data_IF_004411364074
#
_entry.id   IF_004411364074
#
_cell.length_a   1.000
_cell.length_b   1.000
_cell.length_c   1.000
_cell.angle_alpha   90.00
_cell.angle_beta   90.00
_cell.angle_gamma   90.00
#
_symmetry.space_group_name_H-M   'P 1'
#
loop_
_entity.id
_entity.type
_entity.pdbx_description
1 polymer ?
#
# COMPACT_ATOMS: atom_id res chain seq x y z
N UNK A 1 1.02 3.92 -19.53
CA UNK A 1 0.18 3.37 -18.65
C UNK A 1 -1.44 4.62 -19.14
N UNK A 2 -2.21 4.29 -18.57
CA UNK A 2 -3.79 5.15 -18.92
C UNK A 2 -3.71 6.28 -17.53
N UNK A 3 -2.31 6.64 -17.17
CA UNK A 3 -2.42 7.55 -16.04
C UNK A 3 -2.89 7.12 -14.88
N UNK A 4 -3.51 6.24 -14.33
CA UNK A 4 -3.44 5.72 -13.30
C UNK A 4 -2.85 4.30 -12.84
N UNK A 5 -2.72 4.38 -11.43
CA UNK A 5 -2.04 2.83 -11.19
C UNK A 5 -3.37 2.48 -10.41
N UNK A 6 -3.02 0.91 -9.70
CA UNK A 6 -4.21 0.18 -8.72
C UNK A 6 -3.24 -0.38 -7.66
N UNK A 7 -4.07 0.61 -6.64
CA UNK A 7 -3.59 -0.36 -5.05
C UNK A 7 -4.01 -1.70 -4.79
N UNK A 8 -3.12 -2.22 -4.24
CA UNK A 8 -3.34 -3.95 -3.56
C UNK A 8 -3.11 -4.18 -2.50
N UNK A 9 -4.19 -4.79 -1.81
CA UNK A 9 -3.98 -5.22 -0.32
C UNK A 9 -4.55 -6.40 -0.29
N UNK A 10 -3.40 -7.63 -0.10
CA UNK A 10 -3.82 -8.84 0.50
C UNK A 10 -4.22 -9.74 -0.86
N UNK A 11 -4.29 -9.08 -1.80
CA UNK A 11 -4.28 -9.65 -3.47
C UNK A 11 -5.88 -8.99 -3.52
N UNK A 12 -6.31 -8.12 -2.81
CA UNK A 12 -7.98 -7.24 -3.32
C UNK A 12 -7.38 -5.77 -3.95
N UNK A 13 -7.96 -5.20 -5.00
CA UNK A 13 -8.20 -4.07 -5.61
C UNK A 13 -8.80 -3.56 -4.34
N UNK A 14 -7.92 -1.88 -3.75
CA UNK A 14 -8.39 -0.85 -2.80
C UNK A 14 -9.07 0.13 -3.21
N UNK A 15 -7.83 0.69 -3.91
CA UNK A 15 -8.05 1.64 -4.88
C UNK A 15 -7.70 2.28 -6.41
N UNK A 16 -8.23 2.93 -6.43
CA UNK A 16 -7.56 3.33 -8.38
C UNK A 16 -7.51 4.50 -8.17
N UNK A 17 -6.03 5.29 -8.12
CA UNK A 17 -5.28 6.54 -8.00
C UNK A 17 -4.46 6.96 -9.49
N UNK A 18 -4.67 8.50 -9.65
CA UNK A 18 -3.96 9.24 -10.62
C UNK A 18 -2.48 8.47 -10.36
N UNK A 19 -1.65 8.51 -11.09
CA UNK A 19 -0.05 8.09 -11.27
C UNK A 19 0.83 8.68 -10.26
N UNK A 20 0.76 10.26 -10.18
CA UNK A 20 1.60 10.96 -9.45
C UNK A 20 1.09 10.36 -7.85
N UNK A 21 0.09 10.19 -7.20
CA UNK A 21 -0.53 9.89 -6.15
C UNK A 21 -0.26 8.19 -5.51
N UNK A 22 0.22 7.84 -6.64
CA UNK A 22 0.82 6.13 -6.45
C UNK A 22 1.52 6.16 -5.19
N UNK A 23 2.60 6.57 -5.05
CA UNK A 23 3.71 6.85 -3.52
C UNK A 23 3.16 7.18 -2.45
N UNK A 24 2.45 8.01 -2.30
CA UNK A 24 1.77 9.17 -1.54
C UNK A 24 0.86 7.97 -0.39
N UNK A 25 -0.27 7.52 -1.75
CA UNK A 25 -1.21 6.68 -1.09
C UNK A 25 -0.59 5.53 -0.90
N UNK A 26 0.51 4.61 -1.41
CA UNK A 26 1.13 3.06 -0.93
C UNK A 26 1.38 3.48 1.09
N UNK A 27 2.38 4.87 0.86
CA UNK A 27 2.85 5.03 1.91
C UNK A 27 1.59 4.86 3.46
N UNK A 28 0.46 6.19 2.83
CA UNK A 28 -0.86 6.05 4.03
C UNK A 28 -1.15 4.46 4.35
N UNK A 29 -1.58 3.85 3.49
CA UNK A 29 -1.79 2.19 3.65
C UNK A 29 -1.07 1.54 4.13
N UNK A 30 0.67 1.72 3.63
CA UNK A 30 1.35 0.89 4.88
C UNK A 30 1.44 1.16 5.66
N UNK A 31 1.16 2.66 6.71
CA UNK A 31 1.14 2.90 8.05
C UNK A 31 0.24 2.48 8.47
N UNK A 32 -1.11 2.62 8.04
CA UNK A 32 -2.44 1.98 8.01
C UNK A 32 -2.57 0.60 8.80
N UNK A 33 -2.04 -0.06 7.68
CA UNK A 33 -1.72 -1.77 7.74
C UNK A 33 -0.78 -2.19 9.01
N UNK A 34 0.28 -1.17 9.19
CA UNK A 34 1.46 -1.42 10.15
C UNK A 34 0.60 -1.17 11.60
N UNK A 35 -0.36 -0.09 11.58
CA UNK A 35 -1.22 -0.21 12.78
C UNK A 35 -2.42 -1.12 13.28
N UNK A 36 -3.12 -1.62 12.49
CA UNK A 36 -3.77 -2.50 12.48
C UNK A 36 -3.16 -3.72 12.51
N UNK A 37 -1.89 -4.37 11.97
CA UNK A 37 -0.72 -5.05 12.64
C UNK A 37 -0.82 -5.38 13.99
N UNK A 38 -0.16 -4.23 14.50
CA UNK A 38 0.46 -3.63 16.11
C UNK A 38 -0.71 -3.65 16.88
N UNK A 39 -2.08 -3.80 16.53
CA UNK A 39 -2.74 -3.29 17.30
C UNK A 39 -3.72 -5.02 17.11
N UNK A 40 -3.39 -5.74 16.37
CA UNK A 40 -3.73 -7.46 16.53
C UNK A 40 -2.75 -7.99 17.22
N UNK A 41 -1.43 -7.51 17.83
CA UNK A 41 -0.33 -7.87 18.13
C UNK A 41 0.80 -8.71 17.34
N UNK A 42 0.80 -8.19 16.20
CA UNK A 42 1.55 -8.97 14.95
C UNK A 42 2.60 -8.09 14.63
N UNK A 43 3.45 -8.49 14.45
CA UNK A 43 5.26 -7.65 14.44
C UNK A 43 4.91 -7.29 13.01
N UNK A 44 5.40 -5.89 12.53
CA UNK A 44 4.95 -5.20 11.42
C UNK A 44 6.20 -5.61 10.56
N UNK A 45 6.18 -6.60 9.77
CA UNK A 45 7.39 -6.87 8.46
C UNK A 45 8.12 -5.36 7.52
N UNK A 46 9.11 -5.25 7.23
CA UNK A 46 9.67 -4.00 6.33
C UNK A 46 8.68 -4.39 4.80
N UNK A 47 8.52 -3.17 4.45
CA UNK A 47 7.80 -2.68 3.19
C UNK A 47 9.27 -2.59 2.33
N UNK A 48 9.09 -3.98 0.93
CA UNK A 48 10.07 -4.32 0.00
C UNK A 48 9.41 -3.57 -1.52
N UNK A 49 10.17 -2.65 -2.24
CA UNK A 49 9.75 -2.16 -2.83
C UNK A 49 10.59 -2.66 -3.87
N UNK A 50 10.38 -4.07 -5.03
CA UNK A 50 11.04 -4.38 -6.23
C UNK A 50 10.59 -3.85 -7.49
N UNK A 51 11.64 -2.97 -8.10
CA UNK A 51 11.09 -1.87 -9.59
C UNK A 51 12.15 -2.85 -10.32
N UNK A 52 11.19 -3.40 -11.40
CA UNK A 52 11.87 -4.36 -12.59
C UNK A 52 10.99 -3.79 -13.54
#
# INVERSE_FOLDING_TARGET
>A
GNGKGQIFVKGEVIKTVPEAMIVETLIEEAMRLAEEMEAAGVASGQPVVSTS
#
